data_IF_967560333823
#
_entry.id   IF_967560333823
#
_cell.length_a   1.000
_cell.length_b   1.000
_cell.length_c   1.000
_cell.angle_alpha   90.00
_cell.angle_beta   90.00
_cell.angle_gamma   90.00
#
_symmetry.space_group_name_H-M   'P 1'
#
loop_
_entity.id
_entity.type
_entity.pdbx_description
1 polymer ?
#
# COMPACT_ATOMS: atom_id res chain seq x y z
N UNK A 1 -4.14 6.03 -8.03
CA UNK A 1 -3.82 7.38 -7.84
C UNK A 1 -4.01 8.39 -9.12
N UNK A 2 -3.91 7.74 -10.65
CA UNK A 2 -4.57 8.60 -11.69
C UNK A 2 -5.79 9.26 -11.66
N UNK A 3 -6.97 8.17 -11.52
CA UNK A 3 -8.49 8.04 -11.55
C UNK A 3 -8.77 9.52 -10.18
N UNK A 4 -8.06 9.18 -9.14
CA UNK A 4 -8.54 10.15 -8.21
C UNK A 4 -7.66 11.27 -7.80
N UNK A 5 -7.00 11.89 -8.40
CA UNK A 5 -5.97 13.19 -8.19
C UNK A 5 -5.78 13.53 -9.77
N UNK A 6 -5.49 12.72 -11.22
CA UNK A 6 -5.70 12.94 -12.11
C UNK A 6 -3.94 13.08 -12.90
N UNK A 7 -3.67 12.42 -13.96
CA UNK A 7 -2.60 12.06 -14.68
C UNK A 7 -1.50 12.92 -14.39
N UNK A 8 -1.51 14.48 -13.98
CA UNK A 8 -0.24 15.11 -13.84
C UNK A 8 0.20 14.97 -12.44
N UNK A 9 -1.06 15.17 -11.02
CA UNK A 9 -0.81 15.30 -9.66
C UNK A 9 -0.52 13.73 -9.07
N UNK A 10 -0.68 12.99 -10.07
CA UNK A 10 -0.45 11.22 -9.68
C UNK A 10 1.28 11.34 -9.91
N UNK A 11 1.48 11.83 -11.49
CA UNK A 11 2.90 11.81 -12.11
C UNK A 11 3.79 12.42 -10.27
N UNK A 12 3.49 13.53 -9.82
CA UNK A 12 3.96 14.25 -8.78
C UNK A 12 3.83 13.46 -7.47
N UNK A 13 3.35 12.99 -6.89
CA UNK A 13 3.00 12.04 -6.30
C UNK A 13 3.83 10.67 -6.08
N UNK A 14 3.98 10.00 -6.99
CA UNK A 14 4.83 9.15 -7.43
C UNK A 14 6.30 9.12 -7.33
N UNK A 15 6.55 10.34 -8.20
CA UNK A 15 8.34 11.01 -7.80
C UNK A 15 8.47 11.38 -6.67
N UNK A 16 7.45 12.35 -5.81
CA UNK A 16 7.86 12.37 -4.10
C UNK A 16 8.19 11.64 -3.21
N UNK A 17 7.45 9.87 -3.52
CA UNK A 17 7.96 8.93 -3.21
C UNK A 17 8.76 7.98 -3.51
N UNK A 18 9.45 7.95 -4.38
CA UNK A 18 11.00 7.76 -5.07
C UNK A 18 11.62 9.00 -4.55
N UNK A 19 11.91 9.95 -4.66
CA UNK A 19 12.34 11.04 -3.84
C UNK A 19 12.81 10.68 -2.05
N UNK A 20 11.74 10.41 -1.51
CA UNK A 20 12.02 9.97 -0.07
C UNK A 20 12.44 8.65 0.05
N UNK A 21 12.34 7.71 -0.80
CA UNK A 21 13.23 6.36 -0.84
C UNK A 21 14.54 6.60 -1.23
N UNK A 22 14.87 7.63 -2.50
CA UNK A 22 16.31 7.95 -2.51
C UNK A 22 16.80 8.76 -1.22
N UNK A 23 16.11 9.61 -0.64
CA UNK A 23 16.80 10.37 0.36
C UNK A 23 17.15 9.61 1.23
N UNK A 24 16.46 8.54 1.65
CA UNK A 24 16.72 7.56 2.99
C UNK A 24 18.26 6.58 2.16
N UNK A 25 18.18 6.26 1.07
CA UNK A 25 19.04 5.37 0.80
C UNK A 25 20.49 6.25 0.87
N UNK A 26 20.75 7.38 0.40
CA UNK A 26 21.71 8.43 0.27
C UNK A 26 22.50 8.87 2.23
N UNK A 27 21.40 9.23 2.36
CA UNK A 27 21.37 9.50 4.13
C UNK A 27 21.92 8.52 4.94
N UNK A 28 21.47 7.24 4.76
CA UNK A 28 22.10 6.04 5.92
C UNK A 28 22.93 5.31 5.32
N UNK A 29 23.53 5.52 3.73
CA UNK A 29 24.50 4.89 3.10
C UNK A 29 24.54 3.54 2.61
N UNK A 30 23.22 2.96 2.58
CA UNK A 30 22.53 1.63 2.45
C UNK A 30 22.49 1.55 0.94
N UNK A 31 22.57 0.25 0.90
CA UNK A 31 22.57 0.00 -0.81
C UNK A 31 20.87 -0.32 -0.91
N UNK A 32 20.62 -0.08 -1.72
CA UNK A 32 19.23 0.01 -2.36
C UNK A 32 18.85 -1.57 -2.43
N UNK A 33 17.58 -1.80 -2.08
CA UNK A 33 17.03 -3.12 -1.74
C UNK A 33 15.70 -3.28 -2.63
N UNK A 34 15.38 -3.80 -3.16
CA UNK A 34 13.88 -4.09 -4.27
C UNK A 34 13.29 -4.65 -2.93
N UNK A 35 11.85 -4.29 -3.31
CA UNK A 35 10.87 -4.69 -2.07
C UNK A 35 10.20 -5.54 -2.75
N UNK A 36 10.49 -6.05 -4.24
CA UNK A 36 9.92 -7.10 -4.65
C UNK A 36 8.55 -6.88 -5.21
N UNK A 37 8.33 -8.14 -6.34
CA UNK A 37 7.10 -7.44 -7.43
C UNK A 37 5.94 -7.29 -6.62
N UNK A 38 5.79 -8.04 -5.67
CA UNK A 38 4.75 -8.08 -4.59
C UNK A 38 4.32 -7.17 -3.55
N UNK A 39 5.28 -6.10 -3.21
CA UNK A 39 4.97 -5.89 -2.15
C UNK A 39 4.02 -4.47 -2.05
N UNK A 40 3.56 -4.20 -3.35
CA UNK A 40 2.77 -3.17 -3.78
C UNK A 40 0.98 -4.04 -3.92
N UNK A 41 0.81 -5.27 -4.26
CA UNK A 41 0.02 -5.88 -3.97
C UNK A 41 -0.47 -6.51 -1.91
N UNK A 42 0.78 -6.69 -1.79
CA UNK A 42 0.68 -6.80 -0.34
C UNK A 42 -0.13 -5.46 0.32
N UNK A 43 0.67 -4.36 -0.14
CA UNK A 43 -0.24 -3.34 0.68
C UNK A 43 -1.40 -2.83 0.30
N UNK A 44 -2.00 -3.07 -0.98
CA UNK A 44 -2.93 -2.46 -1.37
C UNK A 44 -4.08 -3.63 -1.09
N UNK A 45 -4.07 -5.34 -0.62
CA UNK A 45 -4.70 -6.19 -0.46
C UNK A 45 -4.72 -5.74 1.45
N UNK A 46 -3.95 -5.06 1.97
CA UNK A 46 -4.18 -5.00 3.35
C UNK A 46 -4.86 -3.58 3.32
N UNK A 47 -4.70 -2.15 2.71
CA UNK A 47 -5.41 -1.30 2.37
C UNK A 47 -7.11 -1.74 1.98
N UNK A 48 -7.33 -2.89 1.18
CA UNK A 48 -8.88 -2.88 0.42
C UNK A 48 -9.32 -3.58 1.59
N UNK A 49 -8.78 -4.92 2.43
CA UNK A 49 -9.07 -5.36 3.38
C UNK A 49 -9.90 -4.47 5.12
N UNK A 50 -8.67 -3.60 5.32
CA UNK A 50 -9.00 -1.99 6.12
C UNK A 50 -10.15 -1.33 6.05
N UNK A 51 -10.36 -0.96 4.30
CA UNK A 51 -11.61 -0.51 3.92
C UNK A 51 -12.79 -1.09 4.28
N UNK A 52 -12.72 -2.40 3.52
CA UNK A 52 -14.42 -3.27 3.82
C UNK A 52 -14.55 -3.40 5.36
N UNK A 53 -13.14 -4.01 6.30
CA UNK A 53 -13.53 -4.04 7.66
C UNK A 53 -14.42 -2.34 8.15
N UNK A 54 -13.60 -1.39 7.59
CA UNK A 54 -14.50 -0.35 8.40
C UNK A 54 -15.52 0.17 8.17
N UNK A 55 -16.07 0.03 6.82
CA UNK A 55 -17.27 0.02 6.44
C UNK A 55 -18.32 -0.62 6.76
N UNK A 56 -18.02 -2.18 7.07
CA UNK A 56 -18.92 -3.07 7.88
C UNK A 56 -19.24 -3.17 9.58
N UNK A 57 -17.69 -2.04 10.18
CA UNK A 57 -18.12 -1.68 11.29
C UNK A 57 -19.00 -0.72 11.50
N UNK A 58 -18.98 -0.11 10.34
CA UNK A 58 -19.79 1.77 10.46
C UNK A 58 -21.22 1.27 10.42
N UNK A 59 -21.77 -0.20 10.30
CA UNK A 59 -22.73 -0.78 10.02
C UNK A 59 -23.58 -1.61 10.93
N UNK A 60 -22.55 -1.30 12.12
CA UNK A 60 -22.87 -1.62 13.92
C UNK A 60 -22.44 -3.52 13.36
N UNK A 61 -21.59 -3.81 12.49
CA UNK A 61 -21.34 -5.01 12.46
C UNK A 61 -19.74 -5.56 13.38
N UNK A 62 -19.75 -6.31 14.02
CA UNK A 62 -18.68 -6.64 14.68
C UNK A 62 -17.86 -7.49 13.28
N UNK A 63 -16.57 -7.03 13.44
CA UNK A 63 -15.75 -8.01 12.42
C UNK A 63 -14.60 -8.76 12.36
N UNK A 64 -14.61 -10.10 12.35
CA UNK A 64 -13.81 -10.46 12.36
C UNK A 64 -13.15 -11.65 11.32
N UNK A 65 -11.40 -11.47 11.05
CA UNK A 65 -11.00 -11.72 9.93
C UNK A 65 -10.32 -12.97 10.06
N UNK A 66 -10.26 -14.09 9.44
CA UNK A 66 -9.61 -15.51 9.69
C UNK A 66 -9.09 -15.63 8.57
N UNK A 67 -7.85 -16.12 8.65
CA UNK A 67 -6.89 -16.58 7.03
C UNK A 67 -7.45 -17.70 6.89
N UNK A 68 -7.94 -18.11 5.90
CA UNK A 68 -8.30 -19.42 5.07
C UNK A 68 -7.03 -19.86 5.03
N UNK A 69 -6.78 -21.58 5.77
CA UNK A 69 -5.32 -22.50 5.22
C UNK A 69 -5.58 -22.48 3.79
N UNK A 70 -4.40 -21.85 3.05
CA UNK A 70 -4.50 -22.05 1.23
C UNK A 70 -3.76 -24.02 1.50
N UNK A 71 -5.20 -24.42 0.64
CA UNK A 71 -5.11 -25.73 0.74
C UNK A 71 -3.86 -26.21 -0.64
N UNK A 72 -2.90 -27.09 0.10
CA UNK A 72 -1.76 -27.11 -0.95
C UNK A 72 -2.73 -27.75 -2.37
#
# INVERSE_FOLDING_TARGET
>A
LASRKGKKRAAVAVGHSILEGAYFIIRDKVPHRELGANYLNEINKKHIIRHHVRRLESLGLKVDIQGLPLVA
#
